data_IF_586740591098
#
_entry.id   IF_586740591098
#
_cell.length_a   1.000
_cell.length_b   1.000
_cell.length_c   1.000
_cell.angle_alpha   90.00
_cell.angle_beta   90.00
_cell.angle_gamma   90.00
#
_symmetry.space_group_name_H-M   'P 1'
#
loop_
_entity.id
_entity.type
_entity.pdbx_description
1 polymer ?
#
# COMPACT_ATOMS: atom_id res chain seq x y z
N UNK A 1 -7.80 -1.15 0.01
CA UNK A 1 -7.02 -1.89 -1.15
C UNK A 1 -7.28 -3.42 -1.24
N UNK A 2 -6.42 -3.99 -0.29
CA UNK A 2 -6.30 -5.16 -0.14
C UNK A 2 -7.94 -6.23 0.65
N UNK A 3 -8.53 -5.61 1.33
CA UNK A 3 -9.75 -6.06 1.49
C UNK A 3 -10.94 -5.83 0.07
N UNK A 4 -10.43 -4.38 -0.61
CA UNK A 4 -11.27 -4.46 -1.87
C UNK A 4 -10.96 -5.42 -2.75
N UNK A 5 -9.82 -5.93 -3.06
CA UNK A 5 -9.61 -6.85 -3.88
C UNK A 5 -9.89 -8.24 -3.49
N UNK A 6 -9.96 -8.71 -2.15
CA UNK A 6 -10.39 -9.80 -1.76
C UNK A 6 -11.90 -9.84 -1.72
N UNK A 7 -12.69 -8.90 -1.94
CA UNK A 7 -14.09 -9.17 -2.11
C UNK A 7 -14.66 -9.20 -3.28
N UNK A 8 -13.98 -8.82 -4.01
CA UNK A 8 -14.03 -8.65 -5.41
C UNK A 8 -13.96 -10.61 -6.12
N UNK A 9 -12.69 -10.47 -5.49
CA UNK A 9 -12.30 -11.72 -5.53
C UNK A 9 -13.11 -13.45 -5.52
N UNK A 10 -13.66 -13.22 -3.85
CA UNK A 10 -14.42 -14.16 -3.69
C UNK A 10 -15.90 -13.82 -3.54
N UNK A 11 -15.75 -12.70 -4.34
CA UNK A 11 -17.26 -12.57 -4.19
C UNK A 11 -18.18 -12.01 -3.19
N UNK A 12 -17.39 -11.53 -1.94
CA UNK A 12 -18.36 -11.29 -0.34
C UNK A 12 -18.29 -10.08 -0.25
N UNK A 13 -19.23 -9.59 0.56
CA UNK A 13 -19.03 -8.08 1.22
C UNK A 13 -18.93 -8.50 2.47
N UNK A 14 -18.69 -9.40 3.53
CA UNK A 14 -17.96 -9.71 4.02
C UNK A 14 -16.56 -9.19 4.70
N UNK A 15 -15.69 -8.91 6.01
CA UNK A 15 -14.43 -9.10 6.02
C UNK A 15 -13.92 -10.02 5.75
N UNK A 16 -12.78 -10.63 5.49
CA UNK A 16 -12.07 -11.65 4.95
C UNK A 16 -11.48 -12.06 6.00
N UNK A 17 -11.20 -13.07 6.98
CA UNK A 17 -10.21 -13.48 8.44
C UNK A 17 -8.74 -13.64 7.27
N UNK A 18 -8.74 -13.17 6.73
CA UNK A 18 -7.29 -13.83 6.23
C UNK A 18 -5.93 -12.21 6.09
N UNK A 19 -4.99 -12.83 6.40
CA UNK A 19 -4.32 -11.48 6.96
C UNK A 19 -3.93 -11.24 5.52
N UNK A 20 -3.22 -10.20 5.37
CA UNK A 20 -2.16 -9.43 4.42
C UNK A 20 -0.85 -10.17 4.43
N UNK A 21 -0.31 -10.79 5.52
CA UNK A 21 0.68 -11.04 5.32
C UNK A 21 0.53 -12.72 5.00
N UNK A 22 0.02 -13.25 4.35
CA UNK A 22 -0.29 -14.48 3.83
C UNK A 22 0.09 -14.75 2.47
N UNK A 23 -0.39 -13.70 1.74
CA UNK A 23 -0.03 -13.46 0.73
C UNK A 23 1.53 -12.23 0.09
N UNK A 24 2.04 -12.32 1.50
CA UNK A 24 3.37 -11.44 1.10
C UNK A 24 4.44 -11.43 0.70
N UNK A 25 4.98 -11.77 -0.45
CA UNK A 25 6.21 -11.97 -0.95
C UNK A 25 7.33 -11.95 -0.42
N UNK A 26 7.74 -10.99 0.41
CA UNK A 26 8.76 -10.53 1.28
C UNK A 26 8.99 -11.32 2.51
N UNK A 27 7.13 -11.73 3.26
CA UNK A 27 7.08 -12.15 4.54
C UNK A 27 6.96 -13.76 4.25
N UNK A 28 6.92 -14.13 3.32
CA UNK A 28 6.81 -15.79 2.77
C UNK A 28 7.76 -16.88 2.21
N UNK A 29 8.15 -17.94 2.40
CA UNK A 29 8.94 -18.52 1.40
C UNK A 29 8.30 -19.22 0.08
N UNK A 30 8.77 -19.27 -0.55
CA UNK A 30 8.34 -19.45 -1.64
C UNK A 30 7.74 -20.86 -1.84
N UNK A 31 7.75 -22.22 -1.10
CA UNK A 31 6.42 -22.94 -0.50
C UNK A 31 5.80 -22.85 0.11
N UNK A 32 5.43 -22.00 1.11
CA UNK A 32 3.83 -21.45 1.36
C UNK A 32 3.29 -20.45 0.10
N UNK A 33 4.31 -19.57 -0.70
CA UNK A 33 3.13 -19.23 -1.61
C UNK A 33 2.59 -20.35 -2.52
N UNK A 34 3.30 -21.30 -3.05
CA UNK A 34 3.05 -22.14 -3.76
C UNK A 34 2.19 -23.23 -3.22
N UNK A 35 1.87 -22.84 -2.18
CA UNK A 35 0.94 -24.41 -1.46
C UNK A 35 -0.63 -23.44 -1.44
N UNK A 36 -0.60 -22.01 -1.58
CA UNK A 36 -2.17 -21.12 -1.99
C UNK A 36 -2.85 -21.60 -3.21
N UNK A 37 -3.93 -21.57 -2.86
CA UNK A 37 -5.05 -21.98 -3.81
C UNK A 37 -4.98 -21.16 -4.80
N UNK A 38 -5.13 -21.07 -5.85
CA UNK A 38 -5.63 -20.17 -7.06
C UNK A 38 -7.14 -19.88 -6.96
N UNK A 39 -7.43 -18.44 -7.58
CA UNK A 39 -6.57 -17.33 -8.08
C UNK A 39 -5.92 -16.79 -6.62
N UNK A 40 -4.64 -16.74 -7.05
CA UNK A 40 -4.11 -16.31 -5.30
C UNK A 40 -4.21 -14.56 -5.65
N UNK A 41 -4.35 -13.97 -4.26
CA UNK A 41 -3.71 -12.32 -4.35
C UNK A 41 -2.40 -12.33 -3.67
N UNK A 42 -1.93 -11.76 -4.19
CA UNK A 42 -0.43 -11.66 -3.51
C UNK A 42 -0.36 -10.19 -3.29
N UNK A 43 0.42 -9.76 -2.41
CA UNK A 43 1.17 -7.93 -2.04
C UNK A 43 2.37 -8.39 -1.77
N UNK A 44 3.20 -7.23 -2.09
CA UNK A 44 4.86 -6.90 -2.05
C UNK A 44 4.95 -5.53 -2.00
N UNK A 45 6.07 -5.05 -1.28
CA UNK A 45 6.66 -4.12 -1.36
C UNK A 45 8.25 -3.94 -2.21
N UNK A 46 8.39 -4.84 -2.85
CA UNK A 46 9.67 -5.50 -3.48
C UNK A 46 9.78 -4.14 -4.54
N UNK A 47 10.92 -3.92 -4.96
CA UNK A 47 10.95 -3.42 -6.21
C UNK A 47 11.05 -4.04 -7.67
N UNK A 48 10.23 -3.70 -8.85
CA UNK A 48 10.45 -5.08 -10.29
C UNK A 48 11.37 -5.78 -10.33
N UNK A 49 12.78 -5.23 -10.10
CA UNK A 49 14.07 -6.33 -10.14
C UNK A 49 14.04 -7.29 -8.93
N UNK A 50 13.44 -7.21 -8.08
CA UNK A 50 13.48 -8.22 -7.05
C UNK A 50 11.93 -9.62 -7.10
N UNK A 51 11.33 -9.00 -8.14
CA UNK A 51 9.91 -9.85 -8.11
C UNK A 51 10.45 -11.09 -9.19
N UNK A 52 9.71 -12.41 -8.70
CA UNK A 52 9.53 -13.72 -9.30
C UNK A 52 9.41 -12.89 -11.14
N UNK A 53 10.25 -13.42 -11.86
CA UNK A 53 10.16 -13.43 -13.63
C UNK A 53 8.59 -14.28 -13.77
N UNK A 54 8.56 -14.88 -13.46
CA UNK A 54 7.47 -16.19 -13.58
C UNK A 54 5.75 -15.28 -13.51
N UNK A 55 5.86 -14.24 -12.77
CA UNK A 55 4.83 -13.23 -12.39
C UNK A 55 4.35 -12.27 -13.88
N UNK A 56 5.50 -12.16 -14.33
CA UNK A 56 5.73 -11.14 -16.03
C UNK A 56 4.99 -11.68 -17.04
N UNK A 57 5.84 -13.24 -17.25
CA UNK A 57 5.60 -14.20 -18.10
C UNK A 57 4.12 -14.82 -18.08
N UNK A 58 3.65 -14.73 -16.85
CA UNK A 58 2.37 -15.88 -17.20
C UNK A 58 1.18 -14.51 -16.87
N UNK A 59 1.86 -12.79 -17.49
CA UNK A 59 0.45 -11.99 -17.37
C UNK A 59 -0.10 -11.81 -16.13
N UNK A 60 0.50 -11.53 -15.05
CA UNK A 60 -0.42 -11.61 -13.61
C UNK A 60 -0.81 -10.17 -13.34
N UNK A 61 -1.75 -9.68 -13.22
CA UNK A 61 -2.55 -8.64 -13.12
C UNK A 61 -1.71 -7.99 -12.35
N UNK A 62 -1.42 -6.72 -12.11
CA UNK A 62 -0.48 -5.75 -11.27
C UNK A 62 -1.36 -4.81 -10.94
N UNK A 63 -1.70 -4.51 -9.50
CA UNK A 63 -2.41 -3.42 -9.00
C UNK A 63 -1.51 -2.41 -8.18
N UNK A 64 -1.11 -1.22 -8.95
CA UNK A 64 0.32 -0.51 -8.23
C UNK A 64 -0.71 0.45 -7.14
N UNK A 65 -0.08 0.86 -5.98
CA UNK A 65 -0.80 1.45 -5.56
C UNK A 65 -0.04 3.01 -5.07
N UNK A 66 -0.89 3.95 -5.41
CA UNK A 66 0.60 5.12 -5.21
C UNK A 66 -0.54 6.12 -3.91
N UNK A 67 0.69 7.10 -3.31
CA UNK A 67 -0.13 8.03 -2.40
C UNK A 67 0.81 9.10 -1.80
N UNK A 68 0.48 10.12 -1.96
CA UNK A 68 1.17 11.49 -1.25
C UNK A 68 2.78 10.84 -0.54
N UNK A 69 4.07 10.80 -1.12
CA UNK A 69 5.28 10.27 -0.22
C UNK A 69 5.02 11.27 1.04
N UNK A 70 4.61 12.56 1.30
CA UNK A 70 4.75 13.25 2.62
C UNK A 70 3.54 12.33 3.47
N UNK A 71 2.50 11.61 3.17
CA UNK A 71 1.80 10.98 3.78
C UNK A 71 2.07 9.54 4.25
N UNK A 72 2.68 8.95 2.99
CA UNK A 72 3.74 7.84 3.82
C UNK A 72 4.82 7.77 4.55
N UNK A 73 5.28 9.06 4.80
CA UNK A 73 6.27 9.34 5.62
C UNK A 73 6.10 9.52 6.68
N UNK A 74 4.69 10.21 7.09
CA UNK A 74 4.35 10.44 8.24
C UNK A 74 3.71 8.83 8.82
N UNK A 75 3.30 8.00 7.83
CA UNK A 75 2.81 6.53 7.57
C UNK A 75 3.48 6.04 8.62
N UNK A 76 5.08 5.85 7.82
CA UNK A 76 5.88 5.08 7.99
C UNK A 76 6.77 5.18 8.85
N UNK A 77 6.27 6.70 9.96
CA UNK A 77 7.05 7.13 11.36
C UNK A 77 6.58 6.14 11.99
N UNK A 78 5.25 6.12 12.11
CA UNK A 78 4.42 6.22 13.53
C UNK A 78 4.32 4.47 13.19
N UNK A 79 4.57 3.28 11.94
CA UNK A 79 4.35 2.39 11.90
C UNK A 79 5.87 1.89 12.34
N UNK A 80 7.13 2.63 12.44
CA UNK A 80 8.28 2.55 12.66
C UNK A 80 8.75 2.30 14.35
N UNK A 81 7.74 3.47 14.87
CA UNK A 81 7.55 3.66 16.51
C UNK A 81 7.11 2.76 16.94
N UNK A 82 6.12 1.59 16.54
CA UNK A 82 4.97 0.64 16.72
C UNK A 82 5.55 -0.54 16.48
N UNK A 83 6.37 -0.96 15.78
CA UNK A 83 6.69 -1.80 15.10
C UNK A 83 8.30 -2.54 16.06
N UNK A 84 8.62 -3.95 16.29
CA UNK A 84 9.46 -4.20 17.48
C UNK A 84 10.90 -4.62 16.12
N UNK A 85 10.74 -4.97 15.37
CA UNK A 85 11.97 -4.90 14.10
C UNK A 85 12.52 -3.89 14.24
N UNK A 86 11.85 -2.60 13.79
CA UNK A 86 12.65 -1.68 13.38
C UNK A 86 13.04 -0.70 14.90
N UNK A 87 12.77 -0.96 15.96
CA UNK A 87 12.85 -0.36 17.39
C UNK A 87 13.19 1.07 17.36
N UNK A 88 12.33 1.53 16.47
CA UNK A 88 12.80 3.27 16.36
C UNK A 88 12.12 3.92 17.42
N UNK A 89 13.32 4.68 17.92
CA UNK A 89 12.81 5.70 19.21
C UNK A 89 13.15 7.03 19.24
N UNK A 90 13.38 7.70 17.96
CA UNK A 90 14.05 8.87 17.80
C UNK A 90 12.81 10.01 17.44
N UNK A 91 12.90 11.25 17.51
CA UNK A 91 11.68 12.52 17.35
C UNK A 91 12.08 12.22 15.73
N UNK A 92 10.42 12.76 15.25
CA UNK A 92 10.68 12.43 13.58
C UNK A 92 11.13 13.24 12.66
N UNK A 93 11.87 14.18 13.20
CA UNK A 93 13.21 15.37 12.38
C UNK A 93 14.14 14.42 11.86
N UNK A 94 14.77 13.42 12.72
CA UNK A 94 15.48 12.37 12.37
C UNK A 94 15.18 11.58 11.61
N UNK A 95 13.62 10.82 11.66
CA UNK A 95 13.06 9.88 11.05
C UNK A 95 12.91 10.39 9.72
N UNK A 96 12.23 11.65 9.11
CA UNK A 96 12.34 12.52 7.83
C UNK A 96 13.10 12.12 7.03
N UNK A 97 14.79 12.91 7.54
CA UNK A 97 16.18 12.79 7.24
C UNK A 97 16.64 11.59 6.32
N UNK A 98 16.59 10.43 7.58
CA UNK A 98 16.39 9.46 6.95
C UNK A 98 15.56 8.77 5.77
N UNK A 99 14.52 8.54 5.87
CA UNK A 99 13.18 8.63 4.87
C UNK A 99 13.81 9.22 3.67
N UNK A 100 14.39 10.65 3.40
CA UNK A 100 14.58 10.96 2.22
C UNK A 100 16.02 10.71 1.70
N UNK A 101 16.79 10.21 2.78
CA UNK A 101 18.38 9.53 2.08
C UNK A 101 17.78 8.17 1.84
N UNK A 102 16.52 7.42 1.93
CA UNK A 102 16.38 6.34 0.91
C UNK A 102 16.83 5.13 2.32
N UNK A 103 16.98 5.54 3.52
CA UNK A 103 17.49 5.10 4.66
C UNK A 103 16.26 4.40 5.42
N UNK A 104 15.34 3.38 4.74
CA UNK A 104 14.33 3.26 5.34
C UNK A 104 14.03 1.67 4.34
N UNK A 105 13.11 0.74 4.84
CA UNK A 105 13.50 -0.61 4.23
C UNK A 105 12.78 -0.63 2.60
N UNK A 106 13.36 -0.94 1.83
CA UNK A 106 12.86 -0.91 -0.02
C UNK A 106 13.82 0.39 -0.35
N UNK A 107 13.90 1.30 0.38
CA UNK A 107 15.33 2.24 -0.13
C UNK A 107 14.24 3.63 -0.36
N UNK A 108 15.17 4.66 -1.26
CA UNK A 108 14.10 5.44 -1.67
C UNK A 108 12.80 5.46 -2.21
N UNK A 109 11.96 6.29 -1.91
CA UNK A 109 10.55 5.79 -2.21
C UNK A 109 10.42 6.63 -3.71
N UNK A 110 10.99 7.74 -4.06
CA UNK A 110 11.57 8.54 -5.24
C UNK A 110 12.27 7.37 -6.42
N UNK A 111 12.79 6.78 -5.63
CA UNK A 111 14.05 5.40 -6.89
C UNK A 111 12.82 4.35 -6.80
N UNK A 112 12.29 3.96 -6.10
CA UNK A 112 11.14 2.90 -6.54
C UNK A 112 10.41 3.39 -6.86
N UNK A 113 9.17 4.40 -7.19
CA UNK A 113 8.64 4.94 -8.07
C UNK A 113 9.22 5.15 -9.34
N UNK A 114 10.39 5.52 -9.98
CA UNK A 114 10.91 5.70 -10.85
C UNK A 114 11.60 3.93 -11.68
N UNK A 115 11.64 3.56 -10.49
CA UNK A 115 12.16 1.65 -11.20
C UNK A 115 10.82 0.75 -11.91
N UNK A 116 9.73 1.58 -10.86
CA UNK A 116 8.31 1.13 -11.64
C UNK A 116 8.22 1.45 -12.73
N UNK A 117 8.23 2.89 -13.04
CA UNK A 117 7.78 3.24 -13.80
C UNK A 117 8.82 3.11 -15.24
N UNK A 118 9.53 2.99 -14.83
CA UNK A 118 11.11 2.53 -16.22
C UNK A 118 10.50 0.82 -16.75
N UNK A 119 10.35 0.14 -15.79
CA UNK A 119 9.80 -1.24 -15.60
C UNK A 119 8.73 -1.58 -16.51
N UNK A 120 7.94 -0.71 -16.25
CA UNK A 120 6.29 -0.66 -17.12
C UNK A 120 6.51 0.05 -18.05
N UNK A 121 7.25 0.53 -18.59
CA UNK A 121 7.87 1.22 -19.72
C UNK A 121 8.71 0.65 -20.27
N UNK A 122 8.80 -0.11 -20.40
CA UNK A 122 9.89 -1.53 -21.19
C UNK A 122 8.86 -2.78 -21.27
N UNK A 123 8.14 -2.91 -20.45
CA UNK A 123 7.15 -4.15 -20.77
C UNK A 123 5.38 -3.44 -20.46
N UNK A 124 4.92 -2.97 -21.38
CA UNK A 124 3.81 -2.27 -21.97
C UNK A 124 2.46 -3.28 -22.02
N UNK A 125 2.97 -4.38 -22.48
CA UNK A 125 2.12 -5.67 -22.13
C UNK A 125 1.35 -6.20 -21.08
N UNK A 126 2.21 -5.84 -19.91
CA UNK A 126 2.11 -6.01 -18.43
C UNK A 126 0.60 -5.44 -18.04
N UNK A 127 -0.45 -6.60 -18.05
CA UNK A 127 -2.08 -5.56 -17.22
C UNK A 127 -1.66 -5.17 -15.86
N UNK A 128 -0.98 -3.73 -15.99
CA UNK A 128 -1.37 -3.25 -14.91
C UNK A 128 -1.84 -2.18 -14.58
N UNK A 129 -2.59 -1.61 -13.39
CA UNK A 129 -4.05 -0.61 -12.95
C UNK A 129 -3.08 0.03 -11.87
N UNK A 130 -2.82 1.71 -11.89
CA UNK A 130 -2.42 2.21 -11.05
C UNK A 130 -3.60 2.77 -10.33
N UNK A 131 -3.47 2.77 -8.85
CA UNK A 131 -4.42 3.57 -8.06
C UNK A 131 -3.78 4.40 -7.17
N UNK A 132 -4.35 5.90 -7.12
CA UNK A 132 -3.69 7.04 -6.23
C UNK A 132 -4.77 7.21 -4.93
N UNK A 133 -4.14 6.69 -4.28
CA UNK A 133 -5.30 6.54 -2.61
C UNK A 133 -6.13 7.43 -2.19
N UNK A 134 -5.72 9.02 -2.75
CA UNK A 134 -6.27 10.27 -2.27
C UNK A 134 -7.26 9.86 -3.43
N UNK A 135 -7.73 9.45 -4.31
CA UNK A 135 -8.50 9.15 -5.19
C UNK A 135 -9.55 7.91 -4.65
N UNK A 136 -8.88 6.96 -4.65
CA UNK A 136 -9.83 6.03 -3.43
C UNK A 136 -10.18 6.92 -2.71
N UNK A 137 -9.97 7.67 -1.68
CA UNK A 137 -10.54 8.34 -0.57
C UNK A 137 -11.44 9.10 -0.98
N UNK A 138 -11.41 9.90 -1.86
CA UNK A 138 -12.30 10.63 -2.72
C UNK A 138 -13.62 10.53 -3.24
N UNK A 139 -13.36 8.84 -3.86
CA UNK A 139 -14.59 8.14 -4.69
C UNK A 139 -14.45 6.73 -4.30
N UNK A 140 -14.88 6.02 -3.31
CA UNK A 140 -14.11 4.64 -2.79
C UNK A 140 -15.16 3.90 -3.75
N UNK A 141 -16.91 4.13 -4.07
CA UNK A 141 -17.09 3.14 -5.17
C UNK A 141 -17.03 3.32 -6.46
N UNK A 142 -16.46 4.46 -7.06
CA UNK A 142 -15.32 4.73 -8.16
C UNK A 142 -14.21 3.56 -8.20
N UNK A 143 -13.32 3.80 -7.38
CA UNK A 143 -12.26 3.06 -6.88
C UNK A 143 -12.45 1.81 -6.95
N UNK A 144 -13.74 1.32 -6.72
CA UNK A 144 -14.45 -0.45 -6.37
C UNK A 144 -14.45 -1.19 -8.08
N UNK A 145 -15.56 0.29 -8.98
CA UNK A 145 -15.91 -0.44 -9.98
C UNK A 145 -14.56 -0.70 -11.08
N UNK A 146 -13.15 0.55 -10.92
CA UNK A 146 -12.06 0.74 -11.68
C UNK A 146 -11.57 -1.01 -11.07
N UNK A 147 -11.26 -0.97 -10.40
CA UNK A 147 -10.99 -2.32 -9.43
C UNK A 147 -11.37 -3.59 -10.57
N UNK A 148 -12.58 -3.41 -10.61
CA UNK A 148 -13.46 -4.64 -11.04
C UNK A 148 -13.10 -4.72 -12.34
N UNK A 149 -13.51 -3.75 -13.09
CA UNK A 149 -13.15 -3.72 -14.50
C UNK A 149 -12.06 -4.37 -14.91
N UNK A 150 -10.71 -3.77 -14.29
CA UNK A 150 -9.29 -4.62 -14.61
C UNK A 150 -9.37 -5.71 -14.13
N UNK A 151 -10.32 -6.58 -13.18
CA UNK A 151 -10.28 -7.92 -12.37
C UNK A 151 -11.22 -8.27 -13.93
N UNK A 152 -11.70 -8.16 -14.27
CA UNK A 152 -12.91 -8.45 -15.53
C UNK A 152 -13.90 -9.25 -14.80
N UNK A 153 -14.56 -8.64 -13.79
CA UNK A 153 -15.25 -9.43 -12.55
C UNK A 153 -16.62 -7.97 -12.22
N UNK A 154 -17.61 -7.72 -13.29
CA UNK A 154 -18.62 -7.14 -13.31
C UNK A 154 -19.26 -7.10 -11.71
N UNK A 155 -19.42 -5.97 -11.33
CA UNK A 155 -20.19 -5.88 -9.92
C UNK A 155 -21.80 -5.27 -10.39
N UNK A 156 -22.79 -5.32 -9.73
CA UNK A 156 -23.90 -4.77 -9.23
C UNK A 156 -23.56 -3.26 -8.52
N UNK A 157 -24.36 -2.83 -8.90
CA UNK A 157 -24.33 -1.10 -7.95
C UNK A 157 -24.53 -1.17 -6.63
N UNK A 158 -25.62 -2.07 -5.95
CA UNK A 158 -25.67 -2.61 -4.70
C UNK A 158 -24.18 -3.26 -4.05
N UNK A 159 -23.49 -4.24 -4.89
CA UNK A 159 -22.56 -4.79 -4.69
C UNK A 159 -21.33 -3.96 -3.91
N UNK A 160 -21.34 -2.87 -4.80
CA UNK A 160 -20.37 -1.82 -5.26
C UNK A 160 -20.50 -0.68 -3.68
N UNK A 161 -21.82 -0.71 -3.16
CA UNK A 161 -22.22 0.13 -2.18
C UNK A 161 -21.72 -0.37 -0.96
N UNK A 162 -22.16 -2.00 -0.58
CA UNK A 162 -21.93 -3.22 -0.10
C UNK A 162 -20.57 -3.12 0.64
N UNK A 163 -19.62 -3.26 -0.41
CA UNK A 163 -17.98 -3.63 0.12
C UNK A 163 -17.98 -2.14 -0.04
N UNK A 164 -18.44 -0.98 -0.63
CA UNK A 164 -17.77 0.49 -0.15
C UNK A 164 -17.79 1.10 1.54
N UNK A 165 -19.19 0.20 2.17
CA UNK A 165 -20.02 0.66 3.24
C UNK A 165 -18.54 -0.52 4.36
N UNK A 166 -18.91 -1.67 3.77
CA UNK A 166 -17.96 -2.36 4.56
C UNK A 166 -16.05 -1.80 4.56
N UNK A 167 -15.47 -1.29 3.71
CA UNK A 167 -14.14 -0.98 3.62
C UNK A 167 -14.03 0.11 3.73
N UNK A 168 -15.12 0.92 4.34
CA UNK A 168 -14.86 2.36 5.60
C UNK A 168 -13.55 1.97 6.44
N UNK A 169 -12.45 3.09 6.18
CA UNK A 169 -11.76 3.32 7.63
C UNK A 169 -12.33 2.56 9.44
N UNK A 170 -13.49 3.28 9.52
CA UNK A 170 -13.78 2.51 10.64
C UNK A 170 -14.44 1.01 10.85
N UNK A 171 -14.88 1.22 9.94
CA UNK A 171 -15.13 -0.63 10.05
C UNK A 171 -13.82 -1.65 9.84
N UNK A 172 -13.24 -1.05 8.64
CA UNK A 172 -11.81 -1.80 9.08
C UNK A 172 -10.62 -1.36 10.45
N UNK A 173 -11.06 -0.58 11.15
CA UNK A 173 -10.47 -0.51 11.80
C UNK A 173 -10.76 -1.54 13.52
N UNK A 174 -12.44 -1.68 13.20
CA UNK A 174 -12.51 -2.34 13.99
C UNK A 174 -12.62 -3.83 13.95
N UNK A 175 -12.50 -4.19 12.82
CA UNK A 175 -12.15 -5.55 12.37
C UNK A 175 -10.66 -6.25 12.43
N UNK A 176 -9.76 -5.14 12.80
CA UNK A 176 -8.26 -5.05 12.35
C UNK A 176 -7.80 -6.46 12.96
N UNK A 177 -8.74 -7.17 13.88
CA UNK A 177 -8.38 -8.45 14.69
C UNK A 177 -8.66 -9.78 13.82
N UNK A 178 -9.47 -9.35 12.58
CA UNK A 178 -9.46 -10.52 11.70
C UNK A 178 -8.46 -10.68 10.63
N UNK A 179 -7.92 -9.52 10.62
CA UNK A 179 -6.09 -9.18 9.63
C UNK A 179 -5.14 -9.46 10.29
N UNK A 180 -5.15 -9.00 11.79
CA UNK A 180 -3.50 -9.03 12.57
C UNK A 180 -4.42 -9.52 13.96
N UNK A 181 -4.42 -10.87 14.28
CA UNK A 181 -4.65 -11.39 15.29
C UNK A 181 -3.99 -11.67 16.45
N UNK A 182 -3.87 -11.82 17.91
CA UNK A 182 -3.28 -11.15 18.71
C UNK A 182 -1.66 -11.76 18.85
N UNK A 183 -2.03 -13.27 18.42
CA UNK A 183 -0.12 -13.64 18.37
C UNK A 183 0.63 -12.82 17.37
N UNK A 184 0.11 -12.56 16.00
CA UNK A 184 0.67 -11.24 15.26
C UNK A 184 0.68 -10.11 15.69
N UNK A 185 -0.05 -9.36 16.36
CA UNK A 185 0.45 -8.28 16.75
C UNK A 185 1.57 -8.73 18.14
N UNK A 186 1.48 -9.49 18.58
CA UNK A 186 2.64 -10.15 19.98
C UNK A 186 3.78 -9.49 19.03
N UNK A 187 4.07 -10.58 18.46
CA UNK A 187 5.07 -10.68 17.49
C UNK A 187 5.93 -9.61 16.40
N UNK A 188 4.68 -8.77 16.22
CA UNK A 188 4.98 -7.73 15.33
C UNK A 188 5.07 -6.61 16.24
N UNK A 189 4.53 -6.40 16.71
CA UNK A 189 4.20 -4.84 17.83
C UNK A 189 4.91 -4.51 19.04
N UNK A 190 5.65 -3.14 19.64
CA UNK A 190 5.90 -3.20 20.56
C UNK A 190 5.17 -3.44 21.47
N UNK A 191 3.58 -2.82 21.72
CA UNK A 191 2.73 -2.75 22.05
C UNK A 191 1.21 -3.61 21.33
N UNK A 192 0.73 -4.66 22.36
CA UNK A 192 -0.29 -5.28 21.77
C UNK A 192 -1.30 -4.52 21.30
N UNK A 193 -1.85 -3.03 21.81
CA UNK A 193 -3.14 -2.45 21.42
C UNK A 193 -2.35 -1.63 20.21
N UNK A 194 -1.27 -1.64 19.06
CA UNK A 194 -0.80 -1.03 18.36
C UNK A 194 -2.10 -1.25 17.31
N UNK A 195 -2.31 -0.83 16.91
CA UNK A 195 -2.91 -0.41 15.59
C UNK A 195 -2.65 0.30 14.17
N UNK A 196 -2.59 -0.43 13.31
CA UNK A 196 -2.00 -0.63 11.73
C UNK A 196 -3.21 0.58 11.12
N UNK A 197 -4.34 0.64 11.75
CA UNK A 197 -5.20 1.68 11.63
C UNK A 197 -5.09 3.02 12.12
N UNK A 198 -4.26 3.73 11.53
CA UNK A 198 -4.21 4.96 12.51
C UNK A 198 -5.00 6.16 12.43
N UNK A 199 -4.86 6.71 11.29
CA UNK A 199 -6.10 8.04 10.59
C UNK A 199 -6.86 7.69 9.72
N UNK A 200 -6.13 6.71 8.23
CA UNK A 200 -6.87 6.85 7.64
C UNK A 200 -7.45 7.66 6.60
N UNK A 201 -6.82 9.01 6.54
CA UNK A 201 -7.26 10.17 6.15
C UNK A 201 -5.97 10.82 4.71
N UNK A 202 -6.35 12.05 4.17
CA UNK A 202 -5.26 12.27 3.00
C UNK A 202 -4.80 13.79 3.57
N UNK A 203 -3.45 14.51 3.85
CA UNK A 203 -2.98 15.43 4.04
C UNK A 203 -2.51 15.38 5.68
N UNK A 204 -2.19 14.14 5.97
CA UNK A 204 -1.85 13.85 7.98
C UNK A 204 -0.29 14.51 7.81
N UNK A 205 0.31 14.86 6.76
CA UNK A 205 1.60 15.15 6.48
C UNK A 205 1.65 16.97 7.23
N UNK A 206 0.66 17.85 7.02
CA UNK A 206 0.38 19.03 7.11
C UNK A 206 0.36 19.15 8.89
N UNK A 207 0.15 18.25 9.60
CA UNK A 207 0.29 17.90 11.35
C UNK A 207 1.71 17.60 11.83
N UNK A 208 2.48 17.43 10.70
CA UNK A 208 3.86 16.81 11.39
C UNK A 208 4.81 17.57 10.36
N UNK A 209 4.59 18.52 9.46
CA UNK A 209 5.99 19.10 8.56
C UNK A 209 5.98 20.48 9.31
N UNK A 210 6.81 20.90 9.58
CA UNK A 210 7.09 22.29 9.52
C UNK A 210 7.38 22.93 8.13
N UNK A 211 7.06 24.33 8.06
CA UNK A 211 7.41 24.66 7.11
C UNK A 211 8.65 24.70 6.21
N UNK A 212 9.43 24.58 6.75
CA UNK A 212 11.02 24.41 6.41
C UNK A 212 11.07 22.72 5.70
N UNK A 213 10.64 22.03 6.67
CA UNK A 213 10.90 20.30 5.96
C UNK A 213 9.52 20.30 5.05
N UNK A 214 8.67 21.53 4.75
CA UNK A 214 8.00 20.70 3.47
C UNK A 214 8.54 21.77 2.03
N UNK A 215 9.02 22.58 2.77
CA UNK A 215 9.99 23.56 2.04
C UNK A 215 10.85 22.39 1.07
N UNK A 216 12.24 21.92 1.89
CA UNK A 216 12.72 21.13 2.00
C UNK A 216 11.77 20.12 0.98
N UNK A 217 11.22 19.33 1.28
CA UNK A 217 10.66 17.74 0.65
C UNK A 217 9.85 18.35 -0.72
N UNK A 218 9.22 19.50 -1.15
CA UNK A 218 8.95 20.36 -2.24
C UNK A 218 10.25 20.41 -3.61
N UNK A 219 11.18 20.87 -2.74
CA UNK A 219 12.54 21.16 -3.26
C UNK A 219 13.00 20.20 -4.15
N UNK A 220 13.50 18.72 -3.35
CA UNK A 220 13.65 17.50 -3.98
C UNK A 220 12.63 17.00 -4.51
N UNK A 221 11.53 16.83 -4.24
CA UNK A 221 10.39 16.35 -4.91
C UNK A 221 10.52 16.59 -6.51
N UNK A 222 10.06 18.29 -6.71
CA UNK A 222 9.40 18.39 -7.79
C UNK A 222 10.69 18.65 -8.70
N UNK A 223 11.80 18.44 -8.31
CA UNK A 223 12.89 18.57 -9.22
C UNK A 223 13.30 16.97 -9.97
N UNK A 224 12.86 15.97 -9.29
CA UNK A 224 12.67 14.42 -9.32
C UNK A 224 11.58 13.89 -10.35
N UNK A 225 10.21 14.21 -9.90
CA UNK A 225 8.99 14.11 -9.94
C UNK A 225 8.26 14.58 -11.00
N UNK A 226 8.41 16.08 -11.27
CA UNK A 226 8.30 16.66 -12.63
C UNK A 226 7.70 15.59 -14.01
N UNK A 227 8.28 14.31 -14.13
CA UNK A 227 8.06 13.62 -15.05
C UNK A 227 7.37 12.64 -14.77
N UNK A 228 7.21 12.22 -13.66
CA UNK A 228 6.54 11.12 -12.88
C UNK A 228 5.19 10.88 -13.73
N UNK A 229 4.29 9.58 -14.11
CA UNK A 229 3.20 9.63 -14.30
C UNK A 229 2.29 9.40 -13.54
N UNK A 230 3.22 8.80 -12.30
CA UNK A 230 2.60 8.12 -10.81
C UNK A 230 2.73 9.40 -10.11
N UNK A 231 3.66 9.93 -9.87
CA UNK A 231 3.68 11.10 -8.60
C UNK A 231 3.49 12.34 -9.03
N UNK A 232 4.06 13.21 -10.20
CA UNK A 232 3.67 14.56 -11.01
C UNK A 232 2.74 15.08 -11.01
N UNK A 233 1.36 14.48 -9.76
CA UNK A 233 -0.13 15.06 -9.46
C UNK A 233 0.57 15.96 -8.25
N UNK A 234 1.51 15.23 -7.51
CA UNK A 234 1.70 15.97 -5.91
C UNK A 234 3.09 16.81 -6.13
N UNK A 235 3.50 17.03 -7.36
CA UNK A 235 5.00 17.72 -7.08
C UNK A 235 3.95 18.94 -7.48
#
# INVERSE_FOLDING_TARGET
MWEIINKIMYGTVETVAESKLKGMLEAKLTQEIDSLPNPRILNTHLPPAMLPLEMFQKNCKILFLVRDTRDVSVSLFHHFKGCKTENYNRPWANFLEMFFDGKVPFGSMLEYIELWELFIQQKPDIPLLVVHYEDLKKNTAEGIKRVSDFLKIPLETSTVQAIEANVDFQHLKKNEHLIYNEDMKKNIFKDEQFSVFRKGIVGDWKNHFTDAQSEAFNARFQERMKKSRFLSRYA
#
